data_IF_495908110023
#
_entry.id   IF_495908110023
#
_cell.length_a   1.000
_cell.length_b   1.000
_cell.length_c   1.000
_cell.angle_alpha   90.00
_cell.angle_beta   90.00
_cell.angle_gamma   90.00
#
_symmetry.space_group_name_H-M   'P 1'
#
loop_
_entity.id
_entity.type
_entity.pdbx_description
1 polymer ?
#
# COMPACT_ATOMS: atom_id res chain seq x y z
N UNK A 1 -11.50 -25.62 -29.06
CA UNK A 1 -11.24 -27.02 -28.60
C UNK A 1 -11.90 -27.82 -29.14
N UNK A 2 -11.96 -28.95 -29.96
CA UNK A 2 -13.11 -30.09 -30.62
C UNK A 2 -14.26 -30.39 -29.46
N UNK A 3 -15.20 -30.94 -29.65
CA UNK A 3 -15.88 -31.73 -28.53
C UNK A 3 -14.94 -32.64 -28.03
N UNK A 4 -14.97 -33.03 -26.87
CA UNK A 4 -14.10 -33.90 -26.14
C UNK A 4 -13.01 -33.65 -26.20
N UNK A 5 -12.46 -32.60 -26.25
CA UNK A 5 -10.84 -32.08 -26.21
C UNK A 5 -10.55 -32.26 -24.98
N UNK A 6 -9.39 -32.56 -24.61
CA UNK A 6 -8.88 -31.92 -23.59
C UNK A 6 -7.68 -30.21 -23.79
N UNK A 7 -7.76 -29.35 -22.75
CA UNK A 7 -7.13 -28.15 -23.08
C UNK A 7 -6.41 -28.14 -21.55
N UNK A 8 -5.56 -27.10 -21.61
CA UNK A 8 -4.60 -26.96 -20.62
C UNK A 8 -4.65 -25.41 -20.26
N UNK A 9 -5.19 -24.77 -19.08
CA UNK A 9 -5.09 -23.52 -18.98
C UNK A 9 -3.66 -23.42 -17.76
N UNK A 10 -2.99 -22.43 -18.01
CA UNK A 10 -1.79 -22.05 -17.41
C UNK A 10 -1.98 -20.97 -16.22
N UNK A 11 -2.16 -20.81 -14.95
CA UNK A 11 -2.68 -19.20 -14.62
C UNK A 11 -1.08 -19.17 -13.90
N UNK A 12 -0.55 -17.83 -14.15
CA UNK A 12 0.82 -17.43 -13.38
C UNK A 12 0.54 -16.46 -12.90
N UNK A 13 0.87 -16.49 -11.02
CA UNK A 13 0.62 -14.85 -10.16
C UNK A 13 2.31 -14.40 -10.06
N UNK A 14 1.67 -13.16 -10.31
CA UNK A 14 2.76 -12.35 -9.68
C UNK A 14 2.76 -11.68 -8.28
N UNK A 15 3.21 -12.43 -7.59
CA UNK A 15 3.52 -12.44 -5.91
C UNK A 15 4.03 -10.92 -5.27
N UNK A 16 5.30 -10.17 -6.41
CA UNK A 16 5.42 -9.15 -5.92
C UNK A 16 4.59 -7.83 -5.20
N UNK A 17 4.91 -7.43 -3.90
CA UNK A 17 4.31 -6.22 -3.31
C UNK A 17 2.73 -6.84 -2.94
N UNK A 18 2.79 -8.64 -2.76
CA UNK A 18 1.53 -9.35 -1.73
C UNK A 18 2.30 -9.70 -0.90
N UNK A 19 1.02 -9.74 0.51
CA UNK A 19 1.81 -10.46 1.58
C UNK A 19 0.47 -10.64 1.99
N UNK A 20 0.65 -12.01 3.36
CA UNK A 20 -0.65 -12.95 3.81
C UNK A 20 -1.44 -13.10 2.66
N UNK A 21 -2.48 -13.87 3.16
CA UNK A 21 -3.52 -14.54 2.45
C UNK A 21 -3.96 -13.51 0.83
N UNK A 22 -3.69 -14.12 -0.26
CA UNK A 22 -4.39 -13.63 -1.54
C UNK A 22 -5.46 -14.53 -2.32
N UNK A 23 -6.62 -14.14 -2.60
CA UNK A 23 -7.00 -14.48 -3.61
C UNK A 23 -7.19 -14.10 -5.42
N UNK A 24 -6.78 -14.76 -6.04
CA UNK A 24 -6.95 -14.47 -7.33
C UNK A 24 -7.76 -15.63 -8.25
N UNK A 25 -8.63 -14.62 -9.43
CA UNK A 25 -9.42 -15.71 -9.84
C UNK A 25 -8.83 -15.00 -11.12
N UNK A 26 -9.75 -16.24 -12.63
CA UNK A 26 -9.73 -16.58 -13.72
C UNK A 26 -11.20 -16.69 -14.09
N UNK A 27 -11.59 -15.78 -15.28
CA UNK A 27 -12.62 -15.55 -15.76
C UNK A 27 -12.40 -16.74 -17.48
N UNK A 28 -13.00 -17.76 -17.29
CA UNK A 28 -12.62 -18.82 -18.39
C UNK A 28 -14.24 -18.33 -19.76
N UNK A 29 -13.92 -18.30 -20.20
CA UNK A 29 -15.03 -17.98 -21.98
C UNK A 29 -15.31 -19.36 -22.18
N UNK A 30 -16.22 -19.87 -22.29
CA UNK A 30 -16.73 -20.78 -23.56
C UNK A 30 -17.41 -20.23 -24.24
N UNK A 31 -17.28 -21.55 -25.75
CA UNK A 31 -18.56 -21.49 -26.37
C UNK A 31 -19.72 -22.43 -25.94
N UNK A 32 -19.61 -23.20 -25.03
CA UNK A 32 -20.83 -23.92 -24.35
C UNK A 32 -22.16 -23.51 -24.08
N UNK A 33 -22.87 -23.22 -24.95
CA UNK A 33 -24.65 -22.95 -24.70
C UNK A 33 -24.71 -22.57 -23.34
N UNK A 34 -24.72 -24.03 -22.32
CA UNK A 34 -24.77 -24.31 -20.68
C UNK A 34 -23.60 -23.40 -19.85
N UNK A 35 -22.98 -23.65 -20.17
CA UNK A 35 -21.45 -23.32 -19.35
C UNK A 35 -20.94 -22.22 -20.00
N UNK A 36 -21.45 -20.62 -20.40
CA UNK A 36 -20.52 -19.97 -20.95
C UNK A 36 -19.51 -19.01 -20.46
N UNK A 37 -19.43 -19.16 -18.78
CA UNK A 37 -18.41 -18.39 -17.89
C UNK A 37 -18.14 -19.54 -17.35
N UNK A 38 -17.17 -19.73 -16.44
CA UNK A 38 -16.73 -20.27 -15.62
C UNK A 38 -15.52 -19.50 -14.30
N UNK A 39 -15.61 -19.83 -13.65
CA UNK A 39 -14.41 -18.66 -12.32
C UNK A 39 -13.41 -19.78 -11.54
N UNK A 40 -12.52 -19.79 -12.16
CA UNK A 40 -11.22 -20.52 -11.46
C UNK A 40 -10.56 -19.39 -10.25
N UNK A 41 -11.07 -19.70 -9.01
CA UNK A 41 -10.10 -18.96 -7.71
C UNK A 41 -9.04 -20.13 -7.92
N UNK A 42 -7.51 -18.80 -6.88
CA UNK A 42 -6.31 -19.47 -6.58
C UNK A 42 -6.78 -18.59 -5.25
N UNK A 43 -6.20 -19.39 -4.10
CA UNK A 43 -6.17 -18.93 -2.76
C UNK A 43 -4.88 -19.46 -1.99
N UNK A 44 -3.20 -18.20 -1.99
CA UNK A 44 -2.21 -18.62 -2.12
C UNK A 44 -2.28 -17.90 0.02
N UNK A 45 -0.95 -18.46 0.63
CA UNK A 45 -0.40 -17.41 1.42
C UNK A 45 0.77 -17.13 1.39
N UNK A 46 1.50 -15.55 1.23
CA UNK A 46 2.69 -15.29 0.60
C UNK A 46 3.11 -14.79 2.26
N UNK A 47 4.64 -15.73 2.36
CA UNK A 47 5.27 -15.64 3.84
C UNK A 47 6.20 -14.10 3.00
N UNK A 48 6.49 -13.18 3.40
CA UNK A 48 7.50 -12.24 3.15
C UNK A 48 8.93 -11.89 5.01
N UNK A 49 9.88 -11.57 4.46
CA UNK A 49 10.57 -11.77 5.33
C UNK A 49 10.16 -10.64 6.35
N UNK A 50 9.73 -9.13 5.42
CA UNK A 50 9.67 -8.31 6.62
C UNK A 50 7.97 -7.96 6.52
N UNK A 51 7.10 -7.71 6.93
CA UNK A 51 5.91 -7.83 6.78
C UNK A 51 5.83 -5.89 6.86
N UNK A 52 4.63 -4.90 6.43
CA UNK A 52 4.46 -3.67 6.55
C UNK A 52 3.11 -3.74 6.91
N UNK A 53 2.38 -2.67 7.98
CA UNK A 53 0.97 -2.93 7.93
C UNK A 53 0.39 -1.88 6.66
N UNK A 54 1.15 -0.96 5.84
CA UNK A 54 0.90 -0.42 4.40
C UNK A 54 2.16 -0.13 4.14
N UNK A 55 2.09 -0.31 2.71
CA UNK A 55 3.32 0.45 1.73
C UNK A 55 3.25 1.62 1.18
N UNK A 56 1.70 2.14 1.15
CA UNK A 56 1.15 3.75 1.10
C UNK A 56 1.09 4.45 2.04
N UNK A 57 1.51 5.64 2.59
CA UNK A 57 0.73 6.30 3.39
C UNK A 57 -0.05 7.43 2.73
N UNK A 58 -1.84 7.20 3.05
CA UNK A 58 -2.34 8.81 2.94
C UNK A 58 -2.53 9.46 3.16
N UNK A 59 -2.63 10.90 3.30
CA UNK A 59 -3.38 12.34 3.93
C UNK A 59 -3.67 12.63 3.07
N UNK A 60 -5.36 13.25 3.46
CA UNK A 60 -6.54 13.27 3.05
C UNK A 60 -7.12 13.96 4.36
N UNK A 61 -7.40 15.30 4.27
CA UNK A 61 -7.74 16.19 5.10
C UNK A 61 -8.13 17.44 4.31
N UNK A 62 -9.16 18.71 5.73
CA UNK A 62 -8.95 20.20 5.03
C UNK A 62 -7.43 20.77 5.57
N UNK A 63 -7.28 21.60 5.36
CA UNK A 63 -6.39 22.73 5.22
C UNK A 63 -6.68 23.06 6.84
N UNK A 64 -5.02 23.40 7.60
CA UNK A 64 -4.84 23.58 8.91
C UNK A 64 -4.89 22.51 9.90
N UNK A 65 -5.30 21.54 9.61
CA UNK A 65 -5.11 20.52 10.92
C UNK A 65 -4.04 19.12 10.68
N UNK A 66 -3.32 19.31 11.51
CA UNK A 66 -1.99 18.13 11.84
C UNK A 66 -3.04 17.01 11.59
N UNK A 67 -2.32 16.02 10.87
CA UNK A 67 -2.84 14.49 10.08
C UNK A 67 -1.13 13.79 10.85
N UNK A 68 -1.86 12.78 11.42
CA UNK A 68 -0.83 11.68 11.80
C UNK A 68 -1.25 10.29 11.18
N UNK A 69 0.17 9.42 10.60
CA UNK A 69 0.02 8.14 10.14
C UNK A 69 0.79 6.90 10.70
N UNK A 70 0.47 6.18 11.01
CA UNK A 70 1.56 5.14 11.25
C UNK A 70 1.67 4.09 10.40
N UNK A 71 2.71 3.39 10.07
CA UNK A 71 2.93 2.12 9.16
C UNK A 71 4.13 1.07 10.26
N UNK A 72 3.38 0.15 10.74
CA UNK A 72 3.78 -1.55 11.31
C UNK A 72 5.04 -2.14 10.50
N UNK A 73 6.04 -2.12 11.53
CA UNK A 73 7.10 -2.87 10.52
C UNK A 73 7.57 -3.52 10.93
N UNK A 74 7.33 -5.27 10.73
CA UNK A 74 7.22 -6.26 11.49
C UNK A 74 8.29 -7.55 10.60
N UNK A 75 9.44 -7.72 11.63
CA UNK A 75 10.09 -9.17 10.94
C UNK A 75 9.75 -10.01 10.95
N UNK A 76 9.62 -11.21 10.44
CA UNK A 76 9.10 -12.35 10.42
C UNK A 76 10.26 -13.43 10.41
N UNK A 77 11.40 -12.89 9.60
CA UNK A 77 12.24 -13.92 9.96
C UNK A 77 12.73 -14.37 11.48
N UNK A 78 13.88 -15.45 11.92
CA UNK A 78 14.33 -15.62 13.07
C UNK A 78 15.60 -14.18 13.36
N UNK A 79 16.56 -13.79 12.32
CA UNK A 79 17.33 -13.30 12.73
C UNK A 79 16.69 -11.46 13.30
N UNK A 80 17.28 -10.88 13.72
CA UNK A 80 16.72 -9.54 13.81
C UNK A 80 17.34 -8.33 12.75
N UNK A 81 16.26 -7.86 12.90
CA UNK A 81 15.79 -6.47 11.37
C UNK A 81 16.86 -5.49 12.40
N UNK A 82 17.05 -5.27 11.42
CA UNK A 82 17.95 -3.68 11.58
C UNK A 82 17.47 -2.81 10.74
N UNK A 83 17.00 -1.42 10.75
CA UNK A 83 16.30 -0.29 9.72
C UNK A 83 17.53 0.56 9.97
N UNK A 84 17.97 1.27 8.57
CA UNK A 84 18.01 2.43 8.34
C UNK A 84 17.53 3.55 7.52
N UNK A 85 17.48 5.15 8.06
CA UNK A 85 16.99 5.89 6.84
C UNK A 85 17.91 5.95 5.92
N UNK A 86 17.09 6.06 4.76
CA UNK A 86 18.44 6.25 3.75
C UNK A 86 17.83 7.54 2.83
N UNK A 87 16.60 7.76 2.42
CA UNK A 87 16.36 8.92 1.42
C UNK A 87 15.15 9.48 1.67
N UNK A 88 14.48 10.42 1.75
CA UNK A 88 13.47 10.98 1.96
C UNK A 88 12.91 12.30 1.23
N UNK A 89 12.04 12.43 0.55
CA UNK A 89 11.59 13.15 -0.49
C UNK A 89 10.59 14.38 -0.07
N UNK A 90 10.29 14.66 0.91
CA UNK A 90 9.12 15.24 1.96
C UNK A 90 9.53 15.93 3.17
N UNK A 91 10.69 15.89 3.42
CA UNK A 91 11.64 16.60 4.36
C UNK A 91 11.17 18.04 4.70
N UNK A 92 10.25 18.68 3.99
CA UNK A 92 9.97 19.81 3.99
C UNK A 92 8.04 19.98 4.12
N UNK A 93 7.81 18.65 4.02
CA UNK A 93 6.24 18.40 4.16
C UNK A 93 5.90 17.75 5.28
N UNK A 94 6.71 16.91 5.34
CA UNK A 94 6.20 16.53 6.84
C UNK A 94 7.57 15.71 7.70
N UNK A 95 7.26 15.27 8.60
CA UNK A 95 8.00 14.36 9.56
C UNK A 95 8.20 13.23 9.56
N UNK A 96 8.92 12.41 10.26
CA UNK A 96 8.78 10.88 10.46
C UNK A 96 9.54 10.55 11.48
N UNK A 97 8.56 9.51 12.29
CA UNK A 97 9.47 9.24 13.39
C UNK A 97 9.55 7.68 13.40
N UNK A 98 10.61 7.12 13.74
CA UNK A 98 11.09 5.47 13.75
C UNK A 98 11.27 5.31 15.13
N UNK A 99 10.13 4.03 15.41
CA UNK A 99 10.68 3.35 17.06
C UNK A 99 11.06 2.33 16.67
N UNK A 100 11.66 2.09 17.31
CA UNK A 100 11.93 0.15 17.87
C UNK A 100 10.95 -0.23 19.06
N UNK A 101 10.07 -0.97 18.76
CA UNK A 101 9.21 -1.14 19.61
C UNK A 101 9.53 -2.50 20.80
N UNK A 102 10.08 -3.69 19.53
CA UNK A 102 10.43 -4.79 20.50
C UNK A 102 11.72 -4.74 19.05
N UNK A 103 12.87 -5.05 20.25
CA UNK A 103 14.01 -5.44 20.07
C UNK A 103 14.67 -6.42 18.74
N UNK A 104 14.94 -5.59 16.87
CA UNK A 104 14.88 -6.32 16.39
C UNK A 104 13.94 -6.87 15.14
N UNK A 105 12.14 -6.70 16.13
CA UNK A 105 11.41 -7.36 15.83
C UNK A 105 10.32 -6.84 15.30
N UNK A 106 9.63 -5.43 15.94
CA UNK A 106 8.72 -4.53 15.48
C UNK A 106 9.08 -3.17 15.56
N UNK A 107 8.82 -2.40 14.81
CA UNK A 107 9.19 -0.85 14.46
C UNK A 107 7.64 -0.42 14.28
N UNK A 108 7.39 0.72 14.92
CA UNK A 108 6.55 1.74 14.58
C UNK A 108 7.35 2.88 13.84
N UNK A 109 6.70 3.34 12.54
CA UNK A 109 6.65 4.35 11.66
C UNK A 109 5.71 5.28 11.74
N UNK A 110 6.16 6.12 12.88
CA UNK A 110 4.89 7.88 12.67
C UNK A 110 5.41 8.54 11.79
N UNK A 111 4.40 9.01 10.37
CA UNK A 111 4.10 10.14 9.99
C UNK A 111 3.75 11.36 9.99
N UNK A 112 3.84 12.80 10.34
CA UNK A 112 3.29 13.41 10.78
C UNK A 112 3.01 14.75 9.56
N UNK A 113 2.27 15.38 9.23
CA UNK A 113 2.14 16.50 8.49
C UNK A 113 2.62 17.87 9.14
N UNK A 114 3.97 18.34 8.56
CA UNK A 114 4.41 19.84 8.97
C UNK A 114 3.62 20.50 7.71
N UNK A 115 3.88 20.56 6.86
CA UNK A 115 2.88 21.48 5.87
C UNK A 115 1.11 21.24 6.06
N UNK A 116 0.44 22.32 6.00
CA UNK A 116 -1.06 22.13 6.36
C UNK A 116 -1.30 23.09 5.36
N UNK A 117 -0.58 23.27 4.66
CA UNK A 117 -1.50 24.66 2.83
C UNK A 117 -2.35 23.53 2.06
N UNK A 118 -3.09 24.00 1.15
CA UNK A 118 -3.59 23.52 0.46
C UNK A 118 -2.82 22.97 -0.85
N UNK A 119 -3.16 21.82 -1.25
CA UNK A 119 -2.60 21.36 -2.65
C UNK A 119 -2.27 20.03 -2.44
N UNK A 120 -1.34 18.78 -3.26
CA UNK A 120 -1.18 17.57 -3.28
C UNK A 120 0.37 17.57 -3.03
N UNK A 121 1.16 16.76 -2.28
CA UNK A 121 2.18 16.42 -2.82
C UNK A 121 2.26 14.44 -2.68
N UNK A 122 3.58 14.34 -3.42
CA UNK A 122 3.72 13.04 -3.44
C UNK A 122 5.32 12.63 -3.44
N UNK A 123 5.55 11.51 -2.66
CA UNK A 123 6.73 11.22 -2.67
C UNK A 123 7.42 9.94 -1.77
N UNK A 124 8.13 9.61 -0.96
CA UNK A 124 8.76 8.67 -0.21
C UNK A 124 9.70 8.67 0.67
N UNK A 125 9.09 8.14 1.49
CA UNK A 125 10.49 7.57 2.73
C UNK A 125 11.36 5.98 2.50
N UNK A 126 12.59 6.02 1.87
CA UNK A 126 13.24 4.76 1.63
C UNK A 126 13.74 4.36 2.99
N UNK A 127 14.00 3.22 3.62
CA UNK A 127 14.97 2.64 4.26
C UNK A 127 15.88 1.18 3.97
N UNK A 128 16.92 1.73 4.63
CA UNK A 128 17.59 -0.24 4.00
C UNK A 128 17.45 -0.95 5.03
N UNK A 129 17.88 -2.39 5.27
CA UNK A 129 17.58 -3.17 5.97
C UNK A 129 18.91 -4.12 5.76
N UNK A 130 19.07 -4.96 6.65
CA UNK A 130 19.91 -6.08 7.14
C UNK A 130 19.69 -7.54 6.35
N UNK A 131 18.84 -7.76 5.92
CA UNK A 131 17.97 -8.65 5.04
C UNK A 131 18.39 -8.97 3.47
N UNK A 132 19.20 -9.36 3.49
CA UNK A 132 19.64 -9.94 1.68
C UNK A 132 18.34 -9.90 0.44
N UNK A 133 17.14 -10.30 0.99
CA UNK A 133 16.03 -10.86 0.61
C UNK A 133 14.88 -9.34 -0.16
N UNK A 134 15.48 -8.51 1.03
CA UNK A 134 14.59 -7.34 1.06
C UNK A 134 15.52 -6.15 1.70
N UNK A 135 16.46 -5.79 0.48
CA UNK A 135 17.31 -4.51 1.29
C UNK A 135 17.04 -3.03 1.34
N UNK A 136 16.10 -2.86 0.69
CA UNK A 136 15.39 -2.09 0.80
C UNK A 136 13.86 -1.90 0.90
N UNK A 137 13.07 -1.31 1.34
CA UNK A 137 11.41 -0.91 1.79
C UNK A 137 11.84 0.26 1.04
N UNK A 138 10.43 0.25 0.36
CA UNK A 138 10.00 1.71 -0.10
C UNK A 138 8.80 2.13 0.62
N UNK A 139 8.43 3.81 1.23
CA UNK A 139 7.25 3.56 1.44
C UNK A 139 6.59 4.88 0.69
N UNK A 140 5.56 5.15 0.29
CA UNK A 140 4.88 5.81 -1.10
C UNK A 140 4.09 6.66 0.04
N UNK A 141 4.09 7.70 0.15
CA UNK A 141 3.45 8.65 0.67
C UNK A 141 2.79 9.69 -0.42
N UNK A 142 1.02 10.04 -0.32
CA UNK A 142 0.93 10.93 -0.84
C UNK A 142 -0.64 11.64 -0.16
N UNK A 143 -0.36 12.98 -0.18
CA UNK A 143 -1.09 14.16 0.49
C UNK A 143 -1.93 14.67 -0.39
N UNK A 144 -3.26 14.95 -0.02
CA UNK A 144 -4.44 15.85 -0.97
C UNK A 144 -4.73 17.00 0.68
N UNK A 145 -4.71 17.89 0.86
CA UNK A 145 -4.64 18.86 1.61
C UNK A 145 -6.11 19.73 0.74
N UNK A 146 -7.38 19.93 1.87
CA UNK A 146 -8.17 20.74 0.55
C UNK A 146 -8.42 21.72 1.56
N UNK A 147 -8.71 23.35 0.73
CA UNK A 147 -8.79 24.42 1.59
C UNK A 147 -10.34 24.13 1.91
N UNK A 148 -10.52 24.53 3.74
CA UNK A 148 -11.33 24.18 4.30
C UNK A 148 -12.56 25.32 3.50
N UNK A 149 -13.46 25.04 3.51
CA UNK A 149 -14.26 25.43 2.46
C UNK A 149 -14.47 27.00 2.03
N UNK A 150 -14.93 27.70 0.92
CA UNK A 150 -15.43 29.11 0.60
C UNK A 150 -16.46 28.16 0.37
N UNK A 151 -17.57 28.22 0.98
CA UNK A 151 -19.26 27.84 1.02
C UNK A 151 -19.55 28.30 0.02
N UNK A 152 -19.91 27.76 -0.68
CA UNK A 152 -20.96 28.18 -1.65
C UNK A 152 -21.64 28.80 -1.86
N UNK A 153 -22.06 30.34 -1.57
CA UNK A 153 -22.72 31.13 -1.54
C UNK A 153 -23.88 31.36 -2.64
N UNK A 154 -25.18 30.90 -2.13
CA UNK A 154 -26.41 31.07 -3.22
C UNK A 154 -26.05 31.07 -4.83
N UNK A 155 -27.25 29.92 -4.67
CA UNK A 155 -27.63 29.91 -6.09
C UNK A 155 -29.30 30.32 -5.57
N UNK A 156 -29.43 31.27 -5.30
CA UNK A 156 -30.52 31.96 -5.26
C UNK A 156 -31.10 32.04 -6.77
N UNK A 157 -32.18 31.03 -6.91
CA UNK A 157 -32.82 31.01 -8.06
C UNK A 157 -34.09 31.86 -7.73
N UNK A 158 -34.07 33.32 -7.62
CA UNK A 158 -35.00 33.82 -8.44
C UNK A 158 -35.72 33.75 -9.23
N UNK A 159 -36.89 33.67 -9.99
CA UNK A 159 -38.26 33.35 -10.71
C UNK A 159 -38.68 32.31 -11.16
#
# INVERSE_FOLDING_TARGET
MPPGGKGTITLKVNTRGYQGKIIKSARIYTNDPRTRMMVLRLSATIKVPIYLSSRYVYFYGPQGKEQTRVVEIVAKESKPLDITPAHFTLADKLKYELREVQKGKRFRLKFTTKDLSPGGYHGFLKLKTNYQETPEITIRIRARIVKAGITRKGSTVVK
#
